data_IF_674337866294
#
_entry.id   IF_674337866294
#
_cell.length_a   1.000
_cell.length_b   1.000
_cell.length_c   1.000
_cell.angle_alpha   90.00
_cell.angle_beta   90.00
_cell.angle_gamma   90.00
#
_symmetry.space_group_name_H-M   'P 1'
#
loop_
_entity.id
_entity.type
_entity.pdbx_description
1 polymer ?
#
# COMPACT_ATOMS: atom_id res chain seq x y z
N UNK A 1 5.79 -32.66 -11.78
CA UNK A 1 4.86 -31.22 -11.96
C UNK A 1 4.20 -30.98 -10.81
N UNK A 2 4.92 -30.73 -9.76
CA UNK A 2 4.30 -30.46 -8.07
C UNK A 2 5.36 -29.00 -7.71
N UNK A 3 6.63 -29.36 -7.99
CA UNK A 3 7.29 -28.28 -8.12
C UNK A 3 7.23 -26.63 -8.35
N UNK A 4 6.57 -26.61 -10.35
CA UNK A 4 6.19 -25.35 -10.87
C UNK A 4 5.34 -24.46 -10.24
N UNK A 5 4.28 -25.54 -9.26
CA UNK A 5 3.14 -24.47 -8.77
C UNK A 5 3.91 -23.88 -7.45
N UNK A 6 4.74 -24.44 -6.48
CA UNK A 6 5.64 -23.80 -5.39
C UNK A 6 6.25 -22.50 -6.31
N UNK A 7 7.11 -22.51 -7.19
CA UNK A 7 7.82 -21.84 -7.79
C UNK A 7 7.60 -20.55 -8.37
N UNK A 8 6.18 -20.41 -9.17
CA UNK A 8 5.26 -19.36 -9.63
C UNK A 8 4.63 -18.80 -8.31
N UNK A 9 4.20 -19.58 -7.05
CA UNK A 9 3.81 -18.86 -5.94
C UNK A 9 4.61 -18.28 -5.51
N UNK A 10 6.04 -19.06 -5.24
CA UNK A 10 7.01 -18.14 -4.49
C UNK A 10 7.65 -16.86 -5.42
N UNK A 11 7.86 -16.91 -6.55
CA UNK A 11 7.80 -15.71 -7.72
C UNK A 11 6.67 -14.78 -7.23
N UNK A 12 5.50 -14.95 -7.27
CA UNK A 12 4.58 -13.69 -7.29
C UNK A 12 4.46 -13.26 -5.71
N UNK A 13 4.62 -14.13 -4.89
CA UNK A 13 4.61 -13.67 -3.25
C UNK A 13 6.09 -12.78 -2.93
N UNK A 14 7.14 -12.83 -3.49
CA UNK A 14 8.36 -12.38 -2.69
C UNK A 14 8.81 -10.74 -3.41
N UNK A 15 8.43 -10.52 -4.62
CA UNK A 15 8.60 -9.02 -5.28
C UNK A 15 7.86 -7.88 -5.10
N UNK A 16 6.36 -8.52 -4.51
CA UNK A 16 5.17 -7.24 -4.45
C UNK A 16 5.14 -7.06 -3.09
N UNK A 17 5.61 -7.61 -1.96
CA UNK A 17 5.62 -7.54 -0.44
C UNK A 17 6.62 -6.44 -0.12
N UNK A 18 7.90 -6.49 -0.84
CA UNK A 18 9.35 -5.78 -0.64
C UNK A 18 8.92 -4.27 -1.06
N UNK A 19 8.53 -4.63 -2.53
CA UNK A 19 7.99 -3.23 -3.27
C UNK A 19 7.00 -2.46 -2.61
N UNK A 20 6.12 -2.98 -1.76
CA UNK A 20 4.97 -2.55 -0.99
C UNK A 20 5.45 -1.54 0.42
N UNK A 21 6.27 -2.49 0.68
CA UNK A 21 7.41 -2.07 2.21
C UNK A 21 8.32 -0.72 2.39
N UNK A 22 8.66 -1.24 0.69
CA UNK A 22 9.99 0.26 0.99
C UNK A 22 8.90 1.49 0.33
N UNK A 23 7.85 1.20 -0.64
CA UNK A 23 7.05 2.65 -0.81
C UNK A 23 6.44 3.14 0.40
N UNK A 24 5.84 2.30 1.15
CA UNK A 24 5.22 2.86 2.53
C UNK A 24 6.24 3.48 3.34
N UNK A 25 7.46 3.10 3.73
CA UNK A 25 8.40 3.55 4.10
C UNK A 25 8.92 4.59 3.73
N UNK A 26 9.45 4.67 2.33
CA UNK A 26 9.44 6.04 1.63
C UNK A 26 8.04 7.23 2.09
N UNK A 27 7.08 6.67 1.69
CA UNK A 27 5.72 7.71 2.14
C UNK A 27 5.90 7.96 3.50
N UNK A 28 6.19 7.14 4.93
CA UNK A 28 6.32 7.71 6.18
C UNK A 28 7.34 8.73 6.61
N UNK A 29 8.37 8.43 5.84
CA UNK A 29 9.58 9.38 5.51
C UNK A 29 9.20 10.76 5.13
N UNK A 30 8.22 11.18 4.09
CA UNK A 30 8.20 12.07 4.06
C UNK A 30 6.95 12.74 3.77
N UNK A 31 5.76 11.70 4.83
CA UNK A 31 4.50 12.60 5.53
C UNK A 31 5.40 13.01 6.87
N UNK A 32 6.36 12.10 7.48
CA UNK A 32 6.92 12.78 8.72
C UNK A 32 8.09 14.10 8.40
N UNK A 33 8.86 14.57 7.39
CA UNK A 33 9.67 15.33 7.11
C UNK A 33 8.53 16.34 6.65
N UNK A 34 6.94 16.29 5.74
CA UNK A 34 6.19 17.36 5.62
C UNK A 34 5.60 17.89 6.98
N UNK A 35 5.21 17.31 7.92
CA UNK A 35 4.96 17.35 9.33
C UNK A 35 6.48 18.24 9.80
N UNK A 36 7.21 17.95 10.21
CA UNK A 36 8.29 18.66 10.67
C UNK A 36 8.99 20.18 9.85
N UNK A 37 8.70 19.95 8.64
CA UNK A 37 8.82 21.16 7.67
C UNK A 37 7.50 22.65 7.80
N UNK A 38 6.16 21.88 8.14
CA UNK A 38 4.93 22.69 8.73
C UNK A 38 5.14 23.53 10.42
N UNK A 39 6.13 22.37 10.88
CA UNK A 39 6.37 22.64 12.35
C UNK A 39 7.07 24.39 12.30
N UNK A 40 8.44 23.67 11.44
CA UNK A 40 9.70 25.05 10.83
C UNK A 40 8.55 25.91 10.33
N UNK A 41 8.04 25.95 9.86
CA UNK A 41 6.87 27.06 9.08
C UNK A 41 6.25 27.91 10.15
N UNK A 42 5.59 27.40 11.21
CA UNK A 42 4.91 28.00 12.08
C UNK A 42 5.96 28.41 13.40
N UNK A 43 6.45 27.54 13.70
CA UNK A 43 7.59 28.30 14.80
C UNK A 43 8.05 29.80 14.07
N UNK A 44 8.94 29.78 12.57
CA UNK A 44 8.95 30.49 11.91
C UNK A 44 8.32 31.74 11.73
N UNK A 45 6.72 31.76 11.32
CA UNK A 45 6.06 32.95 11.13
C UNK A 45 5.49 33.54 12.73
N UNK A 46 5.81 32.88 13.82
CA UNK A 46 5.37 33.23 15.14
C UNK A 46 6.94 34.28 15.33
N UNK A 47 7.96 33.85 15.15
CA UNK A 47 9.22 34.29 15.20
C UNK A 47 9.14 35.72 14.01
N UNK A 48 8.45 35.77 13.15
CA UNK A 48 8.19 36.87 12.32
C UNK A 48 7.31 37.76 13.15
N UNK A 49 6.39 37.45 13.63
CA UNK A 49 5.08 38.27 14.54
C UNK A 49 5.90 39.10 15.73
N UNK A 50 6.44 38.08 16.22
CA UNK A 50 7.28 38.65 17.76
C UNK A 50 8.31 39.76 17.34
N UNK A 51 8.90 39.26 16.15
CA UNK A 51 9.90 40.33 15.21
C UNK A 51 9.08 41.83 15.20
N UNK A 52 7.93 41.67 14.31
CA UNK A 52 7.04 42.78 13.78
C UNK A 52 6.70 43.55 15.29
N UNK A 53 6.21 43.02 16.24
CA UNK A 53 6.09 43.98 17.56
C UNK A 53 7.04 44.45 18.40
N UNK A 54 8.10 43.89 18.39
CA UNK A 54 9.26 44.23 18.53
C UNK A 54 9.48 45.97 18.09
N UNK A 55 9.42 45.39 16.61
CA UNK A 55 9.91 46.89 15.83
C UNK A 55 9.02 47.66 16.33
N UNK A 56 7.58 47.00 16.26
CA UNK A 56 6.39 48.26 16.40
C UNK A 56 6.65 49.13 17.52
N UNK A 57 7.34 48.78 19.40
CA UNK A 57 7.22 49.02 20.29
C UNK A 57 8.39 50.32 19.71
N UNK A 58 9.91 49.76 19.46
CA UNK A 58 11.01 50.52 19.13
C UNK A 58 10.40 51.52 18.64
N UNK A 59 9.37 51.54 17.20
CA UNK A 59 9.01 52.65 16.08
C UNK A 59 7.84 53.97 17.36
N UNK A 60 7.59 53.37 18.03
CA UNK A 60 6.78 53.89 19.32
C UNK A 60 7.69 54.87 20.28
N UNK A 61 8.36 53.86 20.71
CA UNK A 61 9.45 54.88 21.97
C UNK A 61 9.75 55.33 20.87
N UNK A 62 10.74 55.49 19.59
CA UNK A 62 11.47 56.24 18.90
C UNK A 62 10.68 57.49 18.46
N UNK A 63 9.74 57.60 18.34
CA UNK A 63 8.56 58.48 18.14
C UNK A 63 8.14 59.59 19.41
N UNK A 64 7.73 59.03 20.73
CA UNK A 64 8.04 59.65 21.61
C UNK A 64 9.57 60.11 22.22
N UNK A 65 10.43 59.81 21.91
CA UNK A 65 11.75 60.51 22.50
C UNK A 65 12.20 61.55 21.13
N UNK A 66 11.53 61.85 20.05
CA UNK A 66 12.02 62.47 18.71
C UNK A 66 10.96 64.02 19.64
N UNK A 67 9.79 63.42 19.61
CA UNK A 67 8.48 64.24 20.50
C UNK A 67 8.89 65.13 21.64
N UNK A 68 9.47 64.34 22.47
CA UNK A 68 10.80 64.79 23.72
C UNK A 68 11.44 65.70 23.55
N UNK A 69 12.21 65.20 22.79
CA UNK A 69 13.80 66.39 22.14
C UNK A 69 12.93 67.25 21.06
N UNK A 70 12.24 67.58 20.48
CA UNK A 70 11.35 68.20 19.57
C UNK A 70 11.23 69.85 20.61
N UNK A 71 10.35 69.13 21.96
CA UNK A 71 9.74 69.90 22.72
C UNK A 71 11.05 70.31 23.55
N UNK A 72 12.27 69.93 23.82
CA UNK A 72 13.18 70.82 24.01
C UNK A 72 13.77 71.61 23.65
N UNK A 73 14.32 71.54 22.53
CA UNK A 73 14.23 72.20 21.69
C UNK A 73 13.40 73.50 21.30
N UNK A 74 12.21 73.31 21.25
CA UNK A 74 11.10 74.37 21.32
C UNK A 74 12.00 75.65 23.02
N UNK A 75 12.09 74.30 24.03
CA UNK A 75 11.91 75.72 25.55
C UNK A 75 13.25 75.51 25.79
N UNK A 76 14.54 75.25 24.95
CA UNK A 76 16.10 75.89 25.01
C UNK A 76 15.48 77.13 23.99
N UNK A 77 15.36 77.37 22.69
CA UNK A 77 14.80 78.42 21.99
C UNK A 77 14.32 79.10 22.56
N UNK A 78 12.73 79.20 23.46
CA UNK A 78 12.20 80.72 24.12
C UNK A 78 13.12 80.78 25.29
N UNK A 79 13.64 80.11 25.86
CA UNK A 79 14.89 80.15 27.13
C UNK A 79 15.89 81.25 26.47
N UNK A 80 16.82 80.89 24.93
CA UNK A 80 17.33 82.13 24.46
C UNK A 80 17.44 83.14 24.47
N UNK A 81 15.55 82.98 23.77
CA UNK A 81 15.28 84.52 23.07
C UNK A 81 14.61 85.30 24.58
N UNK A 82 14.34 84.75 25.44
CA UNK A 82 14.34 84.95 27.02
C UNK A 82 15.29 86.08 27.66
N UNK A 83 16.67 85.33 27.65
CA UNK A 83 18.12 85.84 28.10
C UNK A 83 18.11 86.77 26.93
N UNK A 84 17.95 86.50 25.98
CA UNK A 84 18.58 88.09 24.70
C UNK A 84 18.07 89.34 25.69
N UNK A 85 16.22 89.26 25.48
CA UNK A 85 15.78 90.38 25.94
C UNK A 85 16.22 90.49 27.56
N UNK A 86 16.37 90.27 28.37
CA UNK A 86 17.22 90.50 29.28
C UNK A 86 17.98 91.11 28.97
N UNK A 87 18.92 90.52 28.74
CA UNK A 87 20.14 91.27 28.38
C UNK A 87 20.07 93.19 27.49
N UNK A 88 19.09 92.60 26.03
CA UNK A 88 18.75 93.85 26.39
C UNK A 88 18.14 95.38 27.06
N UNK A 89 17.03 94.40 28.34
CA UNK A 89 16.55 95.86 29.02
C UNK A 89 17.99 95.92 30.28
N UNK A 90 18.77 94.68 30.72
CA UNK A 90 20.01 95.88 31.40
C UNK A 90 20.45 96.35 30.85
N UNK A 91 21.18 96.33 29.46
CA UNK A 91 21.89 97.56 28.84
C UNK A 91 21.29 98.91 28.57
N UNK A 92 19.85 98.90 28.52
CA UNK A 92 19.25 99.84 28.59
C UNK A 92 19.08 100.76 29.71
N UNK A 93 18.96 99.97 30.68
CA UNK A 93 18.68 100.39 32.14
C UNK A 93 20.21 100.91 32.78
N UNK A 94 21.18 100.36 32.46
CA UNK A 94 22.56 100.41 32.52
C UNK A 94 22.68 101.74 31.83
N UNK A 95 22.66 101.85 30.76
CA UNK A 95 22.61 103.40 30.06
C UNK A 95 21.87 104.87 30.71
N UNK A 96 20.33 104.55 31.05
CA UNK A 96 19.87 105.61 32.06
C UNK A 96 20.65 105.27 33.18
N UNK A 97 20.94 104.83 34.16
CA UNK A 97 22.05 104.81 35.31
C UNK A 97 22.87 106.10 35.20
N UNK A 98 23.87 105.47 33.96
CA UNK A 98 24.79 106.31 33.73
C UNK A 98 24.19 107.89 33.28
N UNK A 99 23.32 108.22 32.64
CA UNK A 99 23.15 109.39 32.28
C UNK A 99 22.37 110.42 32.96
N UNK A 100 21.60 109.46 34.45
CA UNK A 100 21.38 109.97 35.87
C UNK A 100 22.46 110.87 36.46
N UNK A 101 23.33 109.65 36.46
CA UNK A 101 24.84 109.93 37.20
C UNK A 101 25.01 111.25 36.73
N UNK A 102 25.02 111.37 35.50
CA UNK A 102 26.00 112.44 34.88
C UNK A 102 25.28 114.00 35.34
N UNK A 103 23.96 113.68 35.29
CA UNK A 103 22.77 114.85 35.35
C UNK A 103 23.09 114.85 36.98
N UNK A 104 23.68 113.88 38.21
CA UNK A 104 23.90 114.39 39.23
C UNK A 104 24.97 115.20 39.50
N UNK A 105 25.88 115.22 38.64
CA UNK A 105 27.79 115.25 38.90
C UNK A 105 27.27 116.75 38.20
N UNK A 106 26.41 117.43 37.70
CA UNK A 106 26.43 118.42 36.89
C UNK A 106 25.14 119.71 37.92
N UNK A 107 24.43 118.97 38.72
CA UNK A 107 23.58 119.65 39.30
C UNK A 107 23.64 120.12 40.66
N UNK A 108 23.55 121.65 41.10
CA UNK A 108 23.58 122.25 42.54
C UNK A 108 22.42 122.15 43.36
N UNK A 109 21.16 121.58 42.70
CA UNK A 109 20.22 121.58 43.68
C UNK A 109 20.06 120.04 44.24
N UNK A 110 18.56 120.90 45.22
CA UNK A 110 18.58 119.49 46.10
C UNK A 110 18.54 117.77 45.83
N UNK A 111 19.44 117.64 45.99
CA UNK A 111 20.09 116.17 45.58
C UNK A 111 19.20 114.71 46.55
N UNK A 112 18.19 114.75 46.69
CA UNK A 112 17.79 113.64 47.40
C UNK A 112 16.89 112.51 46.40
N UNK A 113 16.03 113.62 45.90
CA UNK A 113 15.36 112.73 44.57
C UNK A 113 15.95 111.93 43.25
N UNK A 114 16.80 112.66 42.72
CA UNK A 114 17.80 112.15 41.29
C UNK A 114 18.72 110.62 42.40
N UNK A 115 19.19 111.08 43.35
CA UNK A 115 19.88 109.72 44.57
C UNK A 115 18.30 108.58 44.56
N UNK A 116 17.57 108.78 44.79
CA UNK A 116 16.31 107.98 45.19
C UNK A 116 16.42 107.27 44.00
N UNK A 117 16.21 107.99 42.59
CA UNK A 117 15.75 107.47 41.46
C UNK A 117 17.34 106.36 40.89
N UNK A 118 18.33 106.69 41.19
CA UNK A 118 19.82 105.93 40.80
C UNK A 118 19.46 104.66 41.73
N UNK A 119 19.12 104.69 42.89
CA UNK A 119 18.91 103.92 43.86
C UNK A 119 18.17 102.67 43.56
N UNK A 120 17.16 103.05 43.10
CA UNK A 120 15.59 102.22 42.59
C UNK A 120 16.15 101.63 41.19
N UNK A 121 17.04 102.47 40.35
CA UNK A 121 17.64 101.93 38.91
C UNK A 121 18.74 100.63 39.50
N UNK A 122 19.53 101.07 39.98
CA UNK A 122 20.62 100.14 40.44
C UNK A 122 20.00 98.95 41.06
N UNK A 123 19.16 98.97 42.00
CA UNK A 123 17.69 97.10 42.23
C UNK A 123 18.07 96.65 41.33
N UNK A 124 16.81 97.57 40.25
CA UNK A 124 16.39 96.66 38.68
C UNK A 124 17.54 96.10 38.27
N UNK A 125 18.83 96.96 38.00
CA UNK A 125 20.01 96.21 37.27
C UNK A 125 20.32 95.06 38.12
N UNK A 126 20.26 95.11 39.48
CA UNK A 126 20.85 93.94 40.44
C UNK A 126 19.84 92.71 40.45
N UNK A 127 18.63 93.21 40.10
CA UNK A 127 17.24 92.23 39.46
C UNK A 127 17.52 91.29 38.64
N UNK A 128 17.65 92.75 37.55
CA UNK A 128 17.97 91.73 36.16
C UNK A 128 19.25 91.02 36.00
N UNK A 129 20.39 91.17 36.29
CA UNK A 129 21.48 90.18 36.72
C UNK A 129 21.25 88.93 37.32
N UNK A 130 20.63 89.02 38.61
CA UNK A 130 20.15 87.57 39.16
C UNK A 130 19.15 86.81 38.18
N UNK A 131 18.16 87.71 37.41
CA UNK A 131 17.42 86.64 36.35
C UNK A 131 17.52 86.21 35.25
N UNK A 132 19.37 86.93 34.86
CA UNK A 132 19.90 86.75 33.69
C UNK A 132 20.93 85.01 34.27
N UNK A 133 21.13 85.45 35.17
CA UNK A 133 22.02 84.15 35.74
C UNK A 133 21.34 82.79 36.13
N UNK A 134 20.11 83.14 36.39
CA UNK A 134 18.80 82.06 36.29
C UNK A 134 18.54 81.56 34.84
N UNK A 135 18.04 82.43 34.10
CA UNK A 135 18.08 82.42 32.48
C UNK A 135 19.25 81.08 31.91
N UNK A 136 20.55 81.75 31.94
CA UNK A 136 21.42 80.85 31.71
C UNK A 136 21.62 79.60 32.38
N UNK A 137 21.38 79.21 33.67
CA UNK A 137 21.63 77.98 34.02
C UNK A 137 20.30 77.48 33.53
N UNK A 138 19.62 77.92 33.49
CA UNK A 138 18.26 77.07 32.86
C UNK A 138 18.40 76.71 31.14
N UNK A 139 19.23 77.76 30.24
CA UNK A 139 19.48 77.05 29.08
C UNK A 139 20.76 76.27 29.36
N UNK A 140 21.78 75.92 30.25
CA UNK A 140 22.47 75.20 30.59
C UNK A 140 22.20 73.64 31.14
N UNK A 141 21.24 73.59 31.31
CA UNK A 141 20.28 72.57 32.09
C UNK A 141 19.16 71.66 30.64
N UNK A 142 19.00 72.81 29.87
CA UNK A 142 18.17 72.69 28.79
C UNK A 142 19.30 72.01 27.40
N UNK A 143 20.41 72.43 27.62
CA UNK A 143 21.31 71.79 26.27
C UNK A 143 22.06 70.43 26.87
N UNK A 144 21.98 70.32 28.27
CA UNK A 144 22.47 68.75 28.68
C UNK A 144 21.44 67.75 28.74
N UNK A 145 20.30 68.60 29.10
CA UNK A 145 19.08 67.12 28.86
C UNK A 145 19.07 67.02 26.97
N UNK A 146 18.87 67.90 26.42
CA UNK A 146 19.24 67.62 25.23
C UNK A 146 20.05 66.58 24.33
N UNK A 147 21.45 66.85 24.81
CA UNK A 147 22.14 65.82 24.74
C UNK A 147 22.04 64.97 25.04
N UNK A 148 21.56 64.61 26.20
CA UNK A 148 21.13 62.65 26.91
C UNK A 148 20.01 62.69 25.84
N UNK A 149 18.80 63.33 25.73
CA UNK A 149 18.22 62.69 24.41
C UNK A 149 18.52 62.47 23.10
N UNK A 150 19.79 63.07 22.47
CA UNK A 150 20.33 62.60 21.16
C UNK A 150 21.17 61.41 21.44
N UNK A 151 21.22 61.29 22.51
CA UNK A 151 21.77 59.65 22.61
C UNK A 151 21.24 58.55 22.48
N UNK A 152 19.46 58.81 23.37
CA UNK A 152 18.49 58.38 23.75
C UNK A 152 18.31 57.68 22.08
N UNK A 153 18.03 59.00 21.47
CA UNK A 153 17.62 58.30 20.05
C UNK A 153 18.46 57.85 19.36
N UNK A 154 19.37 57.95 18.95
CA UNK A 154 20.45 56.99 18.44
C UNK A 154 20.70 55.77 19.15
N UNK A 155 20.52 55.84 20.22
CA UNK A 155 20.24 54.21 20.48
C UNK A 155 19.03 53.49 20.22
N UNK A 156 18.07 53.93 20.09
CA UNK A 156 16.44 53.47 19.82
C UNK A 156 16.95 53.28 18.07
N UNK A 157 17.30 54.14 17.57
CA UNK A 157 17.51 53.87 15.61
C UNK A 157 18.97 52.60 15.83
N UNK A 158 19.67 52.60 16.55
CA UNK A 158 20.27 51.57 16.19
C UNK A 158 20.06 50.08 16.43
N UNK A 159 18.91 50.27 17.46
CA UNK A 159 18.50 48.70 17.79
C UNK A 159 17.22 48.90 16.75
N UNK A 160 16.60 49.95 16.57
CA UNK A 160 15.41 50.11 15.12
C UNK A 160 15.97 49.38 14.14
N UNK A 161 17.08 49.65 13.74
CA UNK A 161 18.26 49.12 11.91
C UNK A 161 18.24 48.16 12.50
N UNK A 162 18.48 46.58 13.77
CA UNK A 162 19.28 45.83 14.06
C UNK A 162 17.78 44.83 14.04
N UNK A 163 16.56 45.71 14.62
CA UNK A 163 15.66 44.80 14.25
C UNK A 163 14.63 44.47 12.78
N UNK A 164 14.84 45.50 12.08
CA UNK A 164 14.63 45.53 10.94
C UNK A 164 15.78 44.32 9.59
N UNK A 165 17.03 44.00 10.03
CA UNK A 165 17.72 42.76 9.40
C UNK A 165 16.83 41.38 9.91
N UNK A 166 16.93 41.53 11.48
CA UNK A 166 16.28 40.40 12.15
C UNK A 166 15.16 39.57 11.76
N UNK A 167 13.76 40.80 11.10
CA UNK A 167 12.75 40.76 10.78
C UNK A 167 12.99 39.96 9.06
N UNK A 168 14.31 41.21 8.24
CA UNK A 168 14.06 40.50 6.68
C UNK A 168 14.53 39.42 6.67
N UNK A 169 15.63 38.58 7.69
CA UNK A 169 16.45 37.26 7.89
C UNK A 169 15.14 36.32 8.21
N UNK A 170 14.06 36.55 8.96
CA UNK A 170 12.83 35.63 9.56
C UNK A 170 12.24 35.91 7.95
N UNK A 171 11.77 36.71 7.29
CA UNK A 171 10.84 36.35 6.45
C UNK A 171 11.36 35.52 5.21
N UNK A 172 12.95 35.85 5.33
CA UNK A 172 13.46 35.27 4.05
C UNK A 172 13.40 33.14 4.05
N UNK A 173 13.44 33.15 5.49
CA UNK A 173 13.71 31.59 6.04
C UNK A 173 12.32 31.24 5.60
N UNK A 174 10.96 31.80 6.39
CA UNK A 174 9.57 31.50 5.92
C UNK A 174 9.76 31.48 4.42
N UNK A 175 10.04 32.15 3.70
CA UNK A 175 10.25 32.00 2.45
C UNK A 175 10.45 30.88 1.69
N UNK A 176 11.43 30.39 2.46
CA UNK A 176 12.26 29.44 1.65
C UNK A 176 11.97 28.31 2.29
N UNK A 177 11.36 27.70 3.49
CA UNK A 177 10.51 26.34 4.34
C UNK A 177 9.33 27.07 3.40
N UNK A 178 8.42 27.92 3.15
CA UNK A 178 7.27 27.40 2.62
C UNK A 178 7.06 26.71 1.24
N UNK A 179 8.64 27.41 0.38
CA UNK A 179 8.93 26.84 -1.37
C UNK A 179 9.62 25.19 -1.16
N UNK A 180 10.37 25.15 0.11
CA UNK A 180 10.61 23.32 0.04
C UNK A 180 8.94 22.24 0.62
N UNK A 181 8.22 22.79 1.37
CA UNK A 181 7.23 22.50 1.96
C UNK A 181 6.49 21.79 0.61
N UNK A 182 6.10 23.21 -0.17
CA UNK A 182 4.99 23.18 -1.84
C UNK A 182 5.84 22.22 -2.88
N UNK A 183 7.00 22.06 -2.87
CA UNK A 183 7.99 21.23 -3.59
C UNK A 183 7.81 19.87 -2.87
N UNK A 184 7.84 19.49 -1.98
CA UNK A 184 7.89 18.02 -1.05
C UNK A 184 6.31 17.75 -1.14
N UNK A 185 5.47 18.65 -0.95
CA UNK A 185 4.20 18.15 -1.10
C UNK A 185 3.64 17.74 -2.49
N UNK A 186 4.21 18.48 -3.67
CA UNK A 186 4.11 17.63 -5.05
C UNK A 186 4.28 16.16 -5.65
N UNK A 187 5.73 16.35 -4.63
CA UNK A 187 6.57 15.28 -4.61
C UNK A 187 5.90 13.90 -4.31
N UNK A 188 5.78 14.13 -2.93
CA UNK A 188 4.82 12.93 -2.40
C UNK A 188 3.29 12.66 -3.02
N UNK A 189 2.80 13.61 -3.09
CA UNK A 189 1.59 13.76 -4.25
C UNK A 189 1.60 12.77 -5.26
N UNK A 190 2.41 12.85 -6.55
CA UNK A 190 3.13 12.68 -7.42
C UNK A 190 3.77 10.86 -6.94
N UNK A 191 4.07 10.52 -5.76
CA UNK A 191 5.00 9.17 -5.76
C UNK A 191 3.77 8.16 -4.87
N UNK A 192 2.38 9.26 -4.84
CA UNK A 192 1.10 8.18 -4.15
C UNK A 192 0.36 7.84 -5.19
N UNK A 193 0.52 8.71 -6.03
CA UNK A 193 -0.07 8.71 -7.53
C UNK A 193 0.62 7.41 -8.18
N UNK A 194 1.97 7.18 -8.49
CA UNK A 194 2.62 6.32 -9.15
C UNK A 194 2.51 5.04 -8.21
N UNK A 195 2.51 4.69 -7.09
CA UNK A 195 2.40 3.54 -6.26
C UNK A 195 0.95 3.34 -6.58
N UNK A 196 -0.32 4.08 -7.00
CA UNK A 196 -1.64 4.00 -6.97
C UNK A 196 -1.76 3.05 -8.07
N UNK A 197 -0.75 3.38 -9.30
CA UNK A 197 -1.11 2.82 -10.55
C UNK A 197 -0.39 1.62 -10.55
N UNK A 198 0.96 1.59 -9.93
CA UNK A 198 1.50 0.02 -9.70
C UNK A 198 0.66 -1.14 -9.33
N UNK A 199 -0.31 -0.61 -8.46
CA UNK A 199 -1.02 -1.47 -7.35
C UNK A 199 -2.06 -2.11 -8.47
N UNK A 200 -2.58 -0.69 -8.81
CA UNK A 200 -3.65 -1.35 -10.23
C UNK A 200 -2.84 -1.94 -11.39
N UNK A 201 -2.35 -2.06 -11.95
CA UNK A 201 -1.74 -2.82 -12.50
C UNK A 201 -1.32 -4.31 -12.46
N UNK A 202 -0.80 -4.39 -11.07
CA UNK A 202 -0.31 -5.64 -10.53
C UNK A 202 -1.71 -6.34 -10.51
N UNK A 203 -3.22 -5.54 -9.53
CA UNK A 203 -4.15 -6.62 -9.40
C UNK A 203 -4.76 -6.57 -10.82
N UNK A 204 -4.85 -5.72 -12.03
CA UNK A 204 -5.25 -6.39 -13.67
C UNK A 204 -4.12 -8.02 -13.71
N UNK A 205 -3.00 -8.14 -13.49
CA UNK A 205 -1.96 -8.96 -13.82
C UNK A 205 -2.55 -10.19 -13.31
N UNK A 206 -2.89 -10.08 -11.54
CA UNK A 206 -3.39 -11.04 -10.81
C UNK A 206 -4.02 -11.47 -11.04
N UNK A 207 -5.48 -10.94 -11.58
CA UNK A 207 -6.90 -11.39 -12.04
C UNK A 207 -6.73 -12.16 -13.36
N UNK A 208 -6.13 -11.08 -14.43
CA UNK A 208 -5.26 -11.98 -15.34
C UNK A 208 -4.83 -13.90 -15.08
N UNK A 209 -4.03 -13.50 -14.34
CA UNK A 209 -3.52 -15.13 -13.94
C UNK A 209 -4.08 -16.05 -13.20
N UNK A 210 -5.03 -15.41 -12.29
CA UNK A 210 -5.76 -16.23 -11.71
C UNK A 210 -6.75 -17.08 -12.66
N UNK A 211 -7.74 -16.14 -13.89
CA UNK A 211 -8.46 -16.28 -14.86
C UNK A 211 -7.97 -17.62 -15.45
N UNK A 212 -6.02 -17.59 -15.99
CA UNK A 212 -5.43 -18.14 -16.82
C UNK A 212 -5.70 -20.05 -16.03
N UNK A 213 -5.89 -19.81 -14.82
CA UNK A 213 -5.25 -20.90 -13.50
C UNK A 213 -6.53 -21.36 -13.73
N UNK A 214 -8.04 -20.79 -13.82
CA UNK A 214 -9.04 -20.96 -13.49
C UNK A 214 -9.44 -21.69 -14.81
N UNK A 215 -9.21 -21.43 -16.16
CA UNK A 215 -9.25 -21.96 -17.39
C UNK A 215 -8.17 -22.97 -17.40
N UNK A 216 -7.39 -23.52 -17.05
CA UNK A 216 -6.25 -24.28 -17.02
C UNK A 216 -7.24 -25.52 -15.89
N UNK A 217 -7.76 -25.19 -14.51
CA UNK A 217 -8.22 -26.61 -13.58
C UNK A 217 -9.56 -27.12 -14.23
N UNK A 218 -10.40 -26.18 -14.80
CA UNK A 218 -11.34 -26.66 -15.85
C UNK A 218 -10.97 -27.84 -17.11
N UNK A 219 -10.05 -27.25 -17.92
CA UNK A 219 -9.76 -28.23 -18.90
C UNK A 219 -9.18 -29.49 -18.55
N UNK A 220 -8.01 -28.83 -17.30
CA UNK A 220 -7.92 -30.31 -16.38
C UNK A 220 -8.58 -31.43 -15.73
N UNK A 221 -9.75 -30.30 -15.57
CA UNK A 221 -11.32 -31.25 -15.18
C UNK A 221 -11.88 -32.26 -16.25
N UNK A 222 -11.63 -31.40 -17.23
CA UNK A 222 -12.70 -31.89 -18.15
C UNK A 222 -11.96 -33.18 -18.83
N UNK A 223 -10.53 -33.17 -19.05
CA UNK A 223 -10.01 -34.14 -19.21
C UNK A 223 -10.07 -35.09 -18.22
N UNK A 224 -9.61 -35.16 -16.90
CA UNK A 224 -10.02 -36.23 -15.92
C UNK A 224 -11.39 -36.91 -16.21
N UNK A 225 -12.53 -36.40 -16.48
CA UNK A 225 -13.70 -36.57 -16.39
C UNK A 225 -13.81 -37.69 -17.82
N UNK A 226 -13.13 -37.05 -18.63
CA UNK A 226 -13.25 -37.94 -19.96
C UNK A 226 -12.08 -39.38 -20.00
N UNK A 227 -11.36 -39.24 -19.09
CA UNK A 227 -10.36 -40.67 -18.38
C UNK A 227 -11.28 -41.68 -17.27
N UNK A 228 -12.07 -41.13 -16.19
CA UNK A 228 -13.18 -41.60 -15.46
C UNK A 228 -14.14 -42.77 -16.55
N UNK A 229 -14.59 -41.77 -17.86
CA UNK A 229 -15.73 -42.08 -18.53
C UNK A 229 -14.74 -43.47 -19.25
N UNK A 230 -13.79 -43.21 -19.97
CA UNK A 230 -13.04 -43.97 -20.58
C UNK A 230 -12.69 -45.62 -19.93
N UNK A 231 -11.97 -45.00 -18.64
CA UNK A 231 -11.94 -46.45 -17.41
C UNK A 231 -13.58 -46.88 -17.00
N UNK A 232 -14.52 -46.43 -16.93
CA UNK A 232 -15.80 -46.90 -16.65
C UNK A 232 -16.05 -48.02 -17.48
N UNK A 233 -15.93 -47.44 -19.29
CA UNK A 233 -16.46 -48.14 -20.34
C UNK A 233 -15.26 -49.41 -20.29
N UNK A 234 -14.18 -49.48 -20.28
CA UNK A 234 -13.06 -50.55 -20.11
C UNK A 234 -13.53 -51.76 -19.18
N UNK A 235 -14.03 -51.04 -17.74
CA UNK A 235 -14.68 -51.97 -16.49
C UNK A 235 -15.73 -53.15 -17.21
N UNK A 236 -16.62 -52.10 -17.69
CA UNK A 236 -17.64 -52.49 -18.44
C UNK A 236 -17.38 -53.70 -19.62
N UNK A 237 -16.62 -53.65 -20.35
CA UNK A 237 -16.16 -54.44 -21.28
C UNK A 237 -15.49 -55.17 -21.08
N UNK A 238 -14.51 -55.10 -20.31
CA UNK A 238 -13.77 -56.15 -19.24
C UNK A 238 -14.27 -57.23 -18.79
N UNK A 239 -15.65 -56.59 -17.98
CA UNK A 239 -16.56 -57.96 -17.30
C UNK A 239 -17.48 -58.45 -18.21
N UNK A 240 -17.99 -57.96 -19.30
CA UNK A 240 -18.43 -58.70 -20.30
C UNK A 240 -17.52 -59.77 -20.94
N UNK A 241 -16.48 -59.40 -21.26
CA UNK A 241 -15.65 -60.39 -21.91
C UNK A 241 -15.02 -61.43 -20.47
N UNK A 242 -15.63 -61.22 -19.17
CA UNK A 242 -15.23 -62.18 -18.45
C UNK A 242 -16.22 -63.24 -18.47
N UNK A 243 -17.50 -62.62 -18.61
CA UNK A 243 -19.05 -63.27 -18.39
C UNK A 243 -18.75 -63.82 -19.48
N UNK A 244 -18.29 -63.68 -21.05
CA UNK A 244 -18.68 -64.99 -21.69
C UNK A 244 -17.18 -65.73 -21.93
N UNK A 245 -16.49 -65.63 -21.26
CA UNK A 245 -15.09 -66.31 -20.90
C UNK A 245 -15.60 -67.68 -19.81
N UNK A 246 -16.54 -67.05 -19.16
CA UNK A 246 -16.93 -67.80 -17.76
C UNK A 246 -18.30 -69.14 -18.14
N UNK A 247 -18.69 -68.49 -19.18
CA UNK A 247 -19.85 -69.09 -19.93
C UNK A 247 -19.21 -69.67 -21.17
N UNK A 248 -17.74 -69.85 -22.04
CA UNK A 248 -17.45 -70.94 -22.78
C UNK A 248 -16.69 -72.11 -22.02
N UNK A 249 -16.19 -71.17 -20.69
CA UNK A 249 -15.70 -72.28 -19.77
C UNK A 249 -16.69 -73.40 -19.22
N UNK A 250 -17.76 -72.84 -18.67
CA UNK A 250 -19.13 -73.50 -18.22
C UNK A 250 -19.19 -74.73 -19.62
N UNK A 251 -19.84 -74.38 -20.85
CA UNK A 251 -19.86 -74.72 -21.95
C UNK A 251 -18.67 -76.35 -22.10
N UNK A 252 -17.40 -75.53 -22.25
CA UNK A 252 -16.67 -76.59 -22.12
C UNK A 252 -16.62 -77.93 -21.21
N UNK A 253 -16.77 -77.40 -19.87
CA UNK A 253 -16.98 -78.68 -18.63
C UNK A 253 -18.10 -79.70 -18.89
N UNK A 254 -19.12 -78.82 -19.37
CA UNK A 254 -20.49 -79.71 -19.52
C UNK A 254 -20.20 -80.68 -20.82
N UNK A 255 -19.85 -80.34 -22.14
CA UNK A 255 -18.97 -81.02 -23.19
C UNK A 255 -18.47 -82.05 -23.01
N UNK A 256 -17.00 -82.04 -22.02
CA UNK A 256 -16.34 -82.84 -21.52
C UNK A 256 -17.31 -83.46 -20.75
N UNK A 257 -18.24 -83.01 -19.45
CA UNK A 257 -18.77 -84.36 -19.14
C UNK A 257 -19.52 -85.10 -19.79
N UNK A 258 -20.33 -84.81 -21.09
CA UNK A 258 -21.07 -85.19 -22.37
C UNK A 258 -20.24 -86.47 -22.63
N UNK A 259 -19.03 -86.01 -23.33
CA UNK A 259 -17.83 -87.24 -24.21
C UNK A 259 -17.53 -88.18 -22.90
N UNK A 260 -17.27 -87.50 -21.30
CA UNK A 260 -16.92 -88.90 -20.69
C UNK A 260 -17.77 -89.96 -20.30
N UNK A 261 -19.71 -89.58 -20.45
CA UNK A 261 -20.66 -90.44 -20.05
C UNK A 261 -20.49 -91.44 -21.89
N UNK A 262 -20.73 -90.82 -22.64
CA UNK A 262 -20.30 -91.32 -23.53
C UNK A 262 -19.50 -92.47 -24.02
N UNK A 263 -18.05 -92.32 -23.63
CA UNK A 263 -17.15 -93.15 -23.99
C UNK A 263 -17.27 -94.48 -22.74
N UNK A 264 -18.47 -94.20 -21.41
CA UNK A 264 -18.76 -95.03 -20.33
C UNK A 264 -19.74 -95.59 -21.00
N UNK A 265 -20.95 -95.77 -21.79
CA UNK A 265 -21.51 -95.95 -22.43
C UNK A 265 -21.12 -96.69 -23.40
N UNK A 266 -19.95 -96.43 -23.83
CA UNK A 266 -19.29 -97.26 -25.50
C UNK A 266 -18.69 -98.50 -24.58
N UNK A 267 -17.81 -98.32 -23.30
CA UNK A 267 -17.46 -99.58 -22.75
C UNK A 267 -18.46 -100.59 -22.30
N UNK A 268 -19.53 -100.22 -21.67
CA UNK A 268 -20.49 -100.94 -21.80
C UNK A 268 -21.07 -101.88 -22.56
N UNK A 269 -21.08 -101.33 -23.47
CA UNK A 269 -21.48 -102.06 -25.18
C UNK A 269 -20.85 -102.78 -25.11
N UNK A 270 -19.58 -102.56 -25.37
CA UNK A 270 -18.50 -103.21 -25.70
C UNK A 270 -18.14 -104.61 -25.32
N UNK A 271 -18.01 -104.48 -23.46
CA UNK A 271 -18.34 -105.59 -22.63
C UNK A 271 -19.51 -106.76 -23.26
N UNK A 272 -21.04 -106.06 -23.72
CA UNK A 272 -21.75 -106.97 -23.39
C UNK A 272 -21.50 -107.38 -25.06
N UNK A 273 -20.66 -107.27 -25.66
CA UNK A 273 -20.54 -107.63 -27.13
C UNK A 273 -19.30 -108.43 -27.01
N UNK A 274 -18.44 -108.70 -26.38
CA UNK A 274 -17.76 -109.89 -25.87
C UNK A 274 -17.94 -110.72 -24.89
N UNK A 275 -19.05 -110.70 -23.61
CA UNK A 275 -19.71 -111.41 -23.11
C UNK A 275 -20.70 -112.36 -24.19
N UNK A 276 -20.97 -111.53 -25.60
CA UNK A 276 -21.83 -112.41 -25.85
C UNK A 276 -21.32 -112.93 -27.00
N UNK A 277 -19.81 -112.25 -27.70
CA UNK A 277 -19.23 -113.02 -28.49
C UNK A 277 -19.01 -114.35 -27.42
N UNK A 278 -18.32 -114.82 -26.29
CA UNK A 278 -17.84 -115.78 -25.60
C UNK A 278 -19.19 -116.63 -25.14
N UNK A 279 -20.50 -116.40 -25.44
CA UNK A 279 -21.53 -116.97 -25.27
C UNK A 279 -21.97 -117.58 -26.45
N UNK A 280 -21.71 -116.95 -27.43
CA UNK A 280 -21.75 -117.33 -29.05
C UNK A 280 -20.54 -118.13 -29.34
N UNK A 281 -19.32 -118.01 -28.91
CA UNK A 281 -18.57 -119.62 -28.94
C UNK A 281 -18.76 -120.29 -27.94
N UNK A 282 -18.87 -120.41 -26.96
CA UNK A 282 -19.79 -121.77 -26.31
C UNK A 282 -20.82 -122.25 -26.82
N UNK A 283 -21.65 -122.21 -27.26
CA UNK A 283 -22.71 -121.97 -28.21
C UNK A 283 -21.84 -123.36 -29.31
N UNK A 284 -21.10 -122.14 -30.01
CA UNK A 284 -20.78 -123.05 -31.04
C UNK A 284 -19.57 -124.57 -30.93
N UNK A 285 -18.87 -124.40 -29.40
CA UNK A 285 -18.11 -125.00 -28.78
C UNK A 285 -19.04 -126.42 -28.52
N UNK A 286 -20.19 -126.16 -27.20
CA UNK A 286 -21.14 -126.93 -27.03
C UNK A 286 -21.94 -127.73 -28.65
N UNK A 287 -21.74 -127.27 -29.54
CA UNK A 287 -22.40 -128.01 -31.01
C UNK A 287 -21.56 -128.56 -31.37
N UNK A 288 -20.38 -128.66 -31.10
CA UNK A 288 -18.91 -128.95 -31.73
C UNK A 288 -18.90 -130.87 -30.72
N UNK A 289 -18.93 -131.04 -29.60
CA UNK A 289 -18.74 -132.02 -28.91
C UNK A 289 -20.24 -132.75 -28.58
N UNK A 290 -21.11 -132.27 -29.04
CA UNK A 290 -22.08 -132.77 -29.28
C UNK A 290 -22.82 -133.66 -30.71
N UNK A 291 -22.43 -134.79 -31.32
CA UNK A 291 -22.96 -135.60 -31.90
C UNK A 291 -23.74 -134.62 -32.84
N UNK A 292 -23.82 -135.86 -34.17
CA UNK A 292 -24.55 -136.13 -35.12
C UNK A 292 -26.30 -135.92 -35.47
N UNK A 293 -25.60 -135.24 -36.72
CA UNK A 293 -27.65 -135.89 -37.45
C UNK A 293 -28.62 -134.27 -37.60
N UNK A 294 -28.53 -133.63 -38.71
CA UNK A 294 -29.79 -133.33 -39.33
C UNK A 294 -30.74 -131.88 -38.56
N UNK A 295 -30.26 -130.83 -38.57
CA UNK A 295 -31.40 -130.38 -38.50
C UNK A 295 -30.95 -128.39 -39.57
N UNK A 296 -30.11 -128.50 -40.60
CA UNK A 296 -29.39 -127.29 -41.51
C UNK A 296 -30.54 -126.25 -41.73
N UNK A 297 -31.91 -126.64 -41.77
CA UNK A 297 -33.23 -126.00 -43.01
C UNK A 297 -33.60 -125.09 -41.93
N UNK A 298 -33.91 -125.03 -40.48
CA UNK A 298 -34.47 -124.11 -39.69
C UNK A 298 -33.66 -123.03 -39.30
N UNK A 299 -32.10 -123.11 -39.13
CA UNK A 299 -31.32 -122.20 -38.83
C UNK A 299 -31.31 -121.21 -40.47
N UNK A 300 -31.55 -120.94 -41.62
CA UNK A 300 -31.38 -120.39 -42.99
C UNK A 300 -32.32 -119.64 -42.51
N UNK A 301 -33.66 -120.06 -42.26
CA UNK A 301 -34.75 -118.75 -42.20
C UNK A 301 -34.51 -117.60 -40.61
N UNK A 302 -34.01 -118.41 -39.93
CA UNK A 302 -34.00 -116.97 -38.74
C UNK A 302 -32.77 -116.33 -39.19
N UNK A 303 -32.26 -116.23 -39.76
CA UNK A 303 -30.74 -116.11 -40.54
C UNK A 303 -31.39 -115.13 -40.94
N UNK A 304 -32.23 -115.19 -42.10
CA UNK A 304 -32.98 -114.39 -43.25
C UNK A 304 -33.68 -113.49 -42.40
N UNK A 305 -34.68 -113.47 -41.45
CA UNK A 305 -35.09 -112.32 -40.49
C UNK A 305 -34.52 -111.90 -40.11
N UNK A 306 -33.53 -112.23 -39.42
CA UNK A 306 -32.32 -111.31 -38.39
C UNK A 306 -31.79 -109.59 -39.22
N UNK A 307 -31.34 -110.95 -40.67
CA UNK A 307 -30.91 -109.73 -41.87
C UNK A 307 -31.72 -108.58 -42.31
N UNK A 308 -32.98 -109.43 -42.06
CA UNK A 308 -34.21 -107.93 -42.91
C UNK A 308 -34.09 -107.18 -41.12
N UNK A 309 -34.74 -108.01 -40.30
CA UNK A 309 -34.74 -107.07 -39.10
C UNK A 309 -33.51 -105.42 -38.82
N UNK A 310 -32.31 -106.37 -39.28
CA UNK A 310 -31.12 -105.44 -39.29
C UNK A 310 -31.40 -104.34 -40.47
N UNK A 311 -31.50 -104.72 -41.68
CA UNK A 311 -31.79 -103.86 -42.38
C UNK A 311 -32.44 -102.79 -42.18
N UNK A 312 -33.85 -103.15 -41.75
CA UNK A 312 -35.06 -102.25 -41.58
C UNK A 312 -34.74 -100.90 -40.27
N UNK A 313 -33.72 -101.87 -39.24
CA UNK A 313 -32.95 -100.86 -37.94
C UNK A 313 -31.92 -99.82 -38.47
N UNK A 314 -31.36 -100.44 -39.66
CA UNK A 314 -29.64 -99.27 -40.04
C UNK A 314 -30.96 -98.28 -41.31
N UNK A 315 -32.15 -98.87 -42.27
CA UNK A 315 -32.73 -97.66 -42.75
C UNK A 315 -33.19 -96.69 -41.51
N UNK A 316 -33.69 -97.00 -40.71
CA UNK A 316 -34.26 -96.17 -39.72
C UNK A 316 -32.71 -95.17 -39.19
N UNK A 317 -31.90 -95.75 -38.58
CA UNK A 317 -30.73 -94.98 -37.97
C UNK A 317 -30.17 -93.83 -39.39
N UNK A 318 -30.17 -94.75 -40.43
CA UNK A 318 -30.16 -93.66 -41.94
C UNK A 318 -31.37 -92.92 -41.47
N UNK A 319 -31.99 -92.85 -41.93
CA UNK A 319 -33.28 -92.08 -41.48
C UNK A 319 -33.53 -90.87 -40.44
N UNK A 320 -33.10 -91.61 -39.35
CA UNK A 320 -32.94 -90.46 -38.02
C UNK A 320 -31.29 -89.46 -37.94
N UNK A 321 -30.09 -90.01 -38.85
CA UNK A 321 -28.92 -89.27 -38.98
C UNK A 321 -29.29 -88.06 -40.02
N UNK A 322 -30.37 -88.21 -41.01
CA UNK A 322 -30.73 -87.46 -41.95
C UNK A 322 -31.16 -85.86 -41.23
N UNK A 323 -32.19 -86.49 -40.46
CA UNK A 323 -33.13 -85.67 -39.85
C UNK A 323 -32.24 -84.91 -38.82
N UNK A 324 -31.18 -85.42 -37.82
CA UNK A 324 -30.25 -85.27 -37.87
C UNK A 324 -29.53 -84.04 -37.70
N UNK A 325 -28.66 -84.01 -39.11
CA UNK A 325 -27.95 -83.10 -40.03
C UNK A 325 -28.53 -82.32 -41.02
N UNK A 326 -30.13 -82.12 -40.81
CA UNK A 326 -31.08 -80.98 -40.89
C UNK A 326 -31.27 -80.10 -40.21
N UNK A 327 -31.10 -80.67 -38.71
CA UNK A 327 -31.71 -79.68 -37.92
C UNK A 327 -30.16 -79.01 -37.20
N UNK A 328 -28.94 -78.97 -37.42
CA UNK A 328 -27.64 -78.38 -37.23
C UNK A 328 -26.76 -77.74 -37.94
N UNK A 329 -27.98 -77.10 -39.54
CA UNK A 329 -27.74 -76.42 -40.15
C UNK A 329 -28.77 -75.23 -39.85
#
# INVERSE_FOLDING_TARGET
MKNIKYLILLLLAFPVNTLFAEGEEIIQMLEQKIKTLEDQATLAEESRITSEEKQRKLDEELAGALETNKNYIQLLNDSQNANTELEEMQQVLEEEVAKIQLKLEHSEKDNTENRLEVEKLERYVNDLEILKKHAESTIDKLEKEKKENEIVIENLEKKRTQSEKDYTESQKKITDTSTELDELKKEYALLKQSMRTKIEDMNKLIDHNVKIQNDQNKKSNDYLDTAIQKVEELNKAAAATQSVFAQDLELKKNTNAERKRRIEELKIRNKQYEEAREKSKKIFEERNTDQSSTDSQLSCMDMKQKITDLRANLESLQAQLSKTQCQEQ
#
